data_IF_591570951970
#
_entry.id   IF_591570951970
#
_cell.length_a   1.000
_cell.length_b   1.000
_cell.length_c   1.000
_cell.angle_alpha   90.00
_cell.angle_beta   90.00
_cell.angle_gamma   90.00
#
_symmetry.space_group_name_H-M   'P 1'
#
loop_
_entity.id
_entity.type
_entity.pdbx_description
1 polymer ?
#
# COMPACT_ATOMS: atom_id res chain seq x y z
N UNK A 1 -58.18 -0.60 3.06
CA UNK A 1 -57.01 -0.48 3.50
C UNK A 1 -56.06 -1.70 3.53
N UNK A 2 -56.73 -2.80 2.60
CA UNK A 2 -55.24 -3.57 2.56
C UNK A 2 -54.63 -3.99 1.70
N UNK A 3 -55.31 -3.10 0.31
CA UNK A 3 -54.27 -2.85 -0.42
C UNK A 3 -52.98 -1.66 -0.30
N UNK A 4 -53.73 -0.67 0.07
CA UNK A 4 -52.57 0.34 0.68
C UNK A 4 -51.47 0.33 1.55
N UNK A 5 -51.25 -0.62 1.86
CA UNK A 5 -50.45 -1.43 3.26
C UNK A 5 -49.37 -2.15 2.71
N UNK A 6 -49.62 -2.94 1.38
CA UNK A 6 -49.04 -3.86 0.98
C UNK A 6 -48.10 -2.62 -0.52
N UNK A 7 -48.79 -1.72 -0.71
CA UNK A 7 -47.69 -0.80 -1.80
C UNK A 7 -47.11 -0.28 -1.02
N UNK A 8 -47.50 0.29 0.20
CA UNK A 8 -45.82 0.99 1.24
C UNK A 8 -45.08 0.21 1.47
N UNK A 9 -45.09 -1.29 1.54
CA UNK A 9 -44.14 -1.93 1.60
C UNK A 9 -42.74 -2.53 0.64
N UNK A 10 -43.31 -2.53 -0.45
CA UNK A 10 -42.84 -2.82 -2.00
C UNK A 10 -42.08 -1.05 -2.05
N UNK A 11 -42.64 0.01 -1.82
CA UNK A 11 -42.06 0.87 -2.25
C UNK A 11 -40.61 1.30 -2.01
N UNK A 12 -40.67 1.01 0.22
CA UNK A 12 -39.67 0.54 0.80
C UNK A 12 -38.12 -0.03 0.34
N UNK A 13 -38.93 -1.20 -0.32
CA UNK A 13 -38.21 -2.66 -0.18
C UNK A 13 -37.40 -2.07 -2.33
N UNK A 14 -38.09 -1.19 -2.86
CA UNK A 14 -37.36 -0.79 -3.97
C UNK A 14 -36.61 0.61 -4.49
N UNK A 15 -37.02 1.08 -2.67
CA UNK A 15 -36.00 2.84 -3.18
C UNK A 15 -35.11 2.39 -2.09
N UNK A 16 -34.47 0.95 -1.58
CA UNK A 16 -33.84 1.01 -0.50
C UNK A 16 -32.46 0.26 -0.76
N UNK A 17 -32.50 0.12 -2.44
CA UNK A 17 -31.44 -0.93 -3.02
C UNK A 17 -30.25 -0.02 -3.95
N UNK A 18 -30.81 0.99 -4.38
CA UNK A 18 -29.90 2.26 -4.75
C UNK A 18 -28.94 2.84 -3.87
N UNK A 19 -29.06 3.30 -2.97
CA UNK A 19 -27.88 3.87 -2.27
C UNK A 19 -26.81 3.03 -1.63
N UNK A 20 -27.16 1.99 -0.83
CA UNK A 20 -26.45 0.85 -0.45
C UNK A 20 -25.26 0.21 -1.16
N UNK A 21 -25.34 -0.48 -1.98
CA UNK A 21 -24.54 -1.04 -3.08
C UNK A 21 -23.51 0.11 -4.07
N UNK A 22 -23.64 1.33 -3.82
CA UNK A 22 -23.06 2.30 -4.70
C UNK A 22 -21.73 2.89 -3.06
N UNK A 23 -22.25 3.03 -2.37
CA UNK A 23 -21.10 3.37 -1.05
C UNK A 23 -20.24 2.19 -0.88
N UNK A 24 -20.68 1.01 -1.00
CA UNK A 24 -19.98 -0.13 -0.74
C UNK A 24 -18.88 -0.13 -1.94
N UNK A 25 -19.58 0.23 -3.14
CA UNK A 25 -18.49 0.16 -4.56
C UNK A 25 -17.38 0.98 -4.03
N UNK A 26 -18.09 2.77 -3.58
CA UNK A 26 -16.79 3.33 -3.64
C UNK A 26 -16.28 3.24 -2.96
N UNK A 27 -16.37 2.79 -1.50
CA UNK A 27 -15.28 2.26 -0.61
C UNK A 27 -14.50 1.25 -0.72
N UNK A 28 -14.83 0.43 -1.18
CA UNK A 28 -13.97 -1.19 -2.38
C UNK A 28 -12.81 -0.06 -3.04
N UNK A 29 -13.15 0.33 -3.92
CA UNK A 29 -12.65 1.66 -4.61
C UNK A 29 -11.54 2.14 -3.99
N UNK A 30 -11.75 2.95 -2.86
CA UNK A 30 -10.75 4.06 -1.83
C UNK A 30 -10.25 3.20 -1.35
N UNK A 31 -10.76 1.75 -0.66
CA UNK A 31 -9.63 1.02 -0.25
C UNK A 31 -8.62 0.03 -1.21
N UNK A 32 -8.56 0.01 -2.43
CA UNK A 32 -7.86 -0.43 -2.83
C UNK A 32 -6.86 0.45 -3.64
N UNK A 33 -7.44 1.87 -4.07
CA UNK A 33 -6.63 3.12 -4.19
C UNK A 33 -5.68 3.35 -3.21
N UNK A 34 -6.38 3.52 -1.89
CA UNK A 34 -5.44 3.26 -0.97
C UNK A 34 -4.41 2.45 -0.54
N UNK A 35 -4.42 1.46 -0.54
CA UNK A 35 -3.78 -0.06 -0.42
C UNK A 35 -2.51 0.37 -1.42
N UNK A 36 -2.71 0.25 -2.62
CA UNK A 36 -1.63 0.82 -3.84
C UNK A 36 -1.02 1.92 -3.71
N UNK A 37 -1.45 3.29 -3.48
CA UNK A 37 -0.95 4.24 -3.18
C UNK A 37 0.17 4.27 -2.15
N UNK A 38 -0.02 3.56 -0.78
CA UNK A 38 0.38 3.17 0.36
C UNK A 38 1.76 2.34 -0.23
N UNK A 39 1.57 1.33 -0.87
CA UNK A 39 2.59 0.72 -1.42
C UNK A 39 3.27 1.66 -1.94
N UNK A 40 3.13 1.98 -3.10
CA UNK A 40 3.86 2.44 -3.91
C UNK A 40 4.80 3.61 -3.37
N UNK A 41 4.21 4.23 -2.18
CA UNK A 41 5.31 4.99 -1.29
C UNK A 41 6.31 4.80 -0.45
N UNK A 42 6.14 2.78 -0.11
CA UNK A 42 6.99 2.65 0.53
C UNK A 42 7.80 2.19 -0.15
N UNK A 43 7.63 2.05 -1.89
CA UNK A 43 8.41 1.10 -2.69
C UNK A 43 9.15 2.67 -3.12
N UNK A 44 9.18 3.84 -3.31
CA UNK A 44 9.83 4.47 -3.52
C UNK A 44 10.49 5.39 -2.67
N UNK A 45 9.90 5.30 -1.47
CA UNK A 45 10.81 5.46 -0.50
C UNK A 45 12.20 4.26 0.25
N UNK A 46 12.21 2.98 -0.19
CA UNK A 46 12.88 2.32 0.06
C UNK A 46 14.27 2.54 -1.22
N UNK A 47 13.95 2.80 -2.16
CA UNK A 47 14.73 2.96 -3.49
C UNK A 47 15.42 4.20 -2.95
N UNK A 48 14.66 5.22 -2.31
CA UNK A 48 15.43 6.77 -1.54
C UNK A 48 16.29 6.06 -0.83
N UNK A 49 16.28 5.25 0.01
CA UNK A 49 17.03 5.36 1.10
C UNK A 49 18.04 4.05 0.81
N UNK A 50 18.23 3.26 -0.31
CA UNK A 50 19.23 2.41 -0.32
C UNK A 50 20.28 3.08 -1.06
N UNK A 51 19.38 4.17 -2.05
CA UNK A 51 20.49 4.72 -2.84
C UNK A 51 20.62 6.09 -2.38
N UNK A 52 20.98 6.72 -1.16
CA UNK A 52 20.72 8.02 -0.60
C UNK A 52 22.12 8.56 -0.72
N UNK A 53 23.09 7.66 -0.71
CA UNK A 53 24.57 8.00 -0.83
C UNK A 53 24.97 8.37 -2.17
N UNK A 54 24.03 7.91 -2.88
CA UNK A 54 24.62 8.01 -4.77
C UNK A 54 23.74 9.44 -5.21
N UNK A 55 24.40 10.11 -6.08
CA UNK A 55 23.49 11.04 -6.27
C UNK A 55 22.85 10.84 -7.35
N UNK A 56 21.33 10.33 -6.93
CA UNK A 56 20.57 10.20 -7.23
C UNK A 56 19.63 11.63 -8.10
N UNK A 57 19.00 11.42 -9.20
CA UNK A 57 17.93 12.51 -9.31
C UNK A 57 17.10 12.71 -8.84
N UNK A 58 16.59 13.94 -8.64
CA UNK A 58 15.80 14.82 -7.39
C UNK A 58 14.15 13.70 -6.95
N UNK A 59 14.02 13.66 -8.81
CA UNK A 59 13.24 12.91 -8.74
C UNK A 59 12.61 11.63 -8.54
N UNK A 60 13.70 11.19 -8.33
CA UNK A 60 14.09 9.30 -7.44
C UNK A 60 13.76 9.51 -5.61
N UNK A 61 14.80 10.78 -5.28
CA UNK A 61 15.08 11.03 -4.00
C UNK A 61 14.14 11.15 -3.29
N UNK A 62 13.35 12.56 -4.10
CA UNK A 62 11.93 12.85 -3.64
C UNK A 62 10.53 12.12 -4.23
N UNK A 63 10.54 11.04 -5.11
CA UNK A 63 10.09 10.35 -5.53
C UNK A 63 8.46 9.49 -4.78
N UNK A 64 8.89 9.55 -3.55
CA UNK A 64 7.95 9.25 -2.39
C UNK A 64 6.93 10.28 -1.98
N UNK A 65 7.46 11.33 -2.62
CA UNK A 65 6.49 12.81 -2.19
C UNK A 65 5.20 12.89 -3.23
N UNK A 66 5.25 12.63 -4.07
CA UNK A 66 4.41 12.49 -4.99
C UNK A 66 2.97 11.43 -4.68
N UNK A 67 3.47 10.45 -3.75
CA UNK A 67 2.40 9.68 -2.60
C UNK A 67 1.66 10.39 -1.90
N UNK A 68 3.14 11.07 -0.86
CA UNK A 68 2.30 11.25 0.47
C UNK A 68 1.79 12.95 0.51
N UNK A 69 1.50 13.35 -0.62
CA UNK A 69 0.33 14.53 -0.85
C UNK A 69 -0.32 13.67 -1.53
N UNK A 70 -1.22 12.69 -1.45
CA UNK A 70 -2.54 12.39 -1.65
C UNK A 70 -3.58 12.19 -0.29
N UNK A 71 -5.04 12.14 -0.84
CA UNK A 71 -5.73 11.91 0.00
C UNK A 71 -5.68 11.01 0.89
N UNK A 72 -5.32 10.00 0.17
CA UNK A 72 -4.99 8.35 1.40
C UNK A 72 -3.82 8.31 2.32
N UNK A 73 -3.13 9.64 2.78
CA UNK A 73 -1.88 9.21 3.41
C UNK A 73 -2.20 10.47 4.59
N UNK A 74 -2.13 10.39 5.21
CA UNK A 74 -1.82 10.98 6.62
C UNK A 74 -0.27 11.29 7.18
N UNK A 75 -0.08 12.30 8.15
CA UNK A 75 1.21 12.36 8.50
C UNK A 75 1.66 10.54 9.46
N UNK A 76 0.84 10.36 10.35
CA UNK A 76 0.58 9.45 10.72
C UNK A 76 1.42 7.88 10.02
N UNK A 77 0.48 7.97 9.30
CA UNK A 77 0.83 6.50 8.04
C UNK A 77 2.00 6.63 7.54
N UNK A 78 2.64 8.11 6.80
CA UNK A 78 3.44 8.26 6.13
C UNK A 78 4.80 7.81 7.20
N UNK A 79 5.13 7.98 8.53
CA UNK A 79 5.59 7.47 9.69
C UNK A 79 5.83 6.46 9.36
N UNK A 80 4.82 5.48 9.75
CA UNK A 80 4.23 4.34 9.72
C UNK A 80 5.59 3.31 8.84
N UNK A 81 5.44 4.09 7.37
CA UNK A 81 5.59 3.28 6.35
C UNK A 81 7.57 3.63 6.49
N UNK A 82 7.62 4.89 6.32
CA UNK A 82 9.27 5.09 6.86
C UNK A 82 9.77 3.97 8.30
N UNK A 83 9.11 4.02 8.97
CA UNK A 83 9.63 3.18 9.98
C UNK A 83 9.89 1.47 9.64
N UNK A 84 8.79 1.35 9.09
CA UNK A 84 8.68 -0.42 8.79
C UNK A 84 9.93 -0.18 7.46
N UNK A 85 9.97 0.66 6.44
CA UNK A 85 10.55 0.52 5.41
C UNK A 85 12.32 0.79 6.45
N UNK A 86 12.64 1.65 6.62
CA UNK A 86 13.97 1.46 7.49
C UNK A 86 14.16 0.46 8.63
N UNK A 87 13.43 -0.40 8.93
CA UNK A 87 13.60 -1.38 10.13
C UNK A 87 13.86 -2.54 9.50
N UNK A 88 13.18 -2.60 7.84
CA UNK A 88 13.18 -4.32 7.80
C UNK A 88 13.51 -4.31 5.95
N UNK A 89 14.05 -3.37 5.41
CA UNK A 89 14.72 -3.54 3.81
C UNK A 89 15.66 -4.19 4.04
N UNK A 90 16.50 -4.18 4.68
CA UNK A 90 17.87 -5.37 4.75
C UNK A 90 17.67 -6.75 4.42
N UNK A 91 16.57 -7.33 4.84
CA UNK A 91 16.09 -8.68 5.16
C UNK A 91 15.73 -8.91 3.87
N UNK A 92 15.07 -8.39 3.10
CA UNK A 92 14.47 -8.10 1.61
C UNK A 92 15.82 -8.66 0.46
N UNK A 93 17.15 -8.34 1.14
CA UNK A 93 18.17 -8.38 0.39
C UNK A 93 18.67 -9.67 -0.20
N UNK A 94 18.45 -10.23 -1.12
CA UNK A 94 18.64 -11.75 -1.98
C UNK A 94 19.85 -11.93 -1.32
N UNK A 95 20.05 -13.45 -1.00
CA UNK A 95 21.23 -14.17 -0.27
C UNK A 95 21.31 -15.57 -1.40
N UNK A 96 22.35 -14.88 -2.64
CA UNK A 96 22.82 -15.80 -3.53
C UNK A 96 24.36 -17.29 -2.48
N UNK A 97 23.91 -18.05 -2.69
CA UNK A 97 24.43 -19.40 -1.95
C UNK A 97 26.00 -19.67 -3.04
N UNK A 98 25.73 -19.52 -4.36
CA UNK A 98 26.89 -19.56 -4.74
C UNK A 98 27.68 -18.34 -5.18
N UNK A 99 29.16 -18.75 -5.39
CA UNK A 99 30.22 -17.56 -5.75
C UNK A 99 29.58 -17.85 -7.32
N UNK A 100 28.90 -17.10 -7.73
CA UNK A 100 28.84 -16.62 -9.17
C UNK A 100 28.47 -15.11 -9.50
N UNK A 101 28.67 -14.88 -10.81
CA UNK A 101 28.53 -13.71 -11.64
C UNK A 101 27.46 -12.56 -10.71
N UNK A 102 26.56 -13.25 -10.13
CA UNK A 102 24.82 -12.54 -9.42
C UNK A 102 25.28 -12.38 -7.97
N UNK A 103 26.12 -13.27 -7.11
CA UNK A 103 26.81 -12.58 -5.84
C UNK A 103 27.59 -12.19 -6.14
N UNK A 104 29.00 -11.84 -7.16
CA UNK A 104 29.94 -10.49 -6.98
C UNK A 104 29.05 -9.08 -7.30
N UNK A 105 27.75 -9.68 -7.37
CA UNK A 105 27.57 -8.11 -7.75
C UNK A 105 26.09 -7.51 -6.46
N UNK A 106 26.44 -8.08 -5.72
CA UNK A 106 25.48 -7.96 -3.96
C UNK A 106 26.44 -6.86 -3.56
N UNK A 107 25.13 -5.90 -2.70
CA UNK A 107 23.88 -6.15 -2.81
C UNK A 107 22.68 -5.78 -3.76
N UNK A 108 21.81 -6.16 -4.12
CA UNK A 108 20.48 -6.30 -5.12
C UNK A 108 19.69 -4.93 -4.58
N UNK A 109 19.80 -4.10 -4.37
CA UNK A 109 19.15 -3.17 -3.91
C UNK A 109 17.34 -3.32 -4.58
N UNK A 110 17.73 -2.79 -5.55
CA UNK A 110 16.40 -2.98 -6.15
C UNK A 110 15.76 -4.05 -6.22
N UNK A 111 16.44 -5.31 -6.36
CA UNK A 111 15.38 -6.26 -6.17
C UNK A 111 14.78 -6.74 -4.43
N UNK A 112 15.66 -6.11 -3.62
CA UNK A 112 14.96 -5.84 -2.11
C UNK A 112 13.95 -5.06 -2.32
N UNK A 113 13.97 -3.72 -3.06
CA UNK A 113 12.33 -3.17 -2.47
C UNK A 113 11.55 -3.55 -3.60
N UNK A 114 11.71 -4.73 -4.74
CA UNK A 114 10.56 -5.37 -4.96
C UNK A 114 10.29 -6.44 -4.25
N UNK A 115 11.32 -7.39 -3.80
CA UNK A 115 10.93 -8.38 -3.07
C UNK A 115 10.37 -7.64 -1.74
N UNK A 116 10.13 -6.44 -0.78
CA UNK A 116 9.26 -5.87 0.30
C UNK A 116 8.20 -5.17 -0.50
N UNK A 117 8.30 -4.62 -1.91
CA UNK A 117 6.83 -4.46 -2.80
C UNK A 117 5.92 -5.67 -2.69
N UNK A 118 6.40 -7.03 -2.80
CA UNK A 118 6.09 -7.80 -2.96
C UNK A 118 5.71 -8.97 -1.94
N UNK A 119 5.83 -8.69 -1.03
CA UNK A 119 5.86 -9.33 0.56
C UNK A 119 4.22 -9.36 0.87
N UNK A 120 4.13 -10.33 1.32
CA UNK A 120 3.12 -10.60 2.44
C UNK A 120 3.34 -9.60 3.95
N UNK A 121 4.18 -9.48 4.53
CA UNK A 121 4.54 -9.22 5.77
C UNK A 121 4.26 -7.62 5.56
N UNK A 122 4.71 -6.43 3.85
CA UNK A 122 4.27 -5.32 4.03
C UNK A 122 3.17 -5.02 3.77
N UNK A 123 2.34 -6.20 2.84
CA UNK A 123 0.79 -6.06 2.65
C UNK A 123 0.53 -6.29 3.85
N UNK A 124 0.30 -6.71 4.62
CA UNK A 124 0.04 -7.02 6.29
C UNK A 124 0.31 -5.65 7.35
N UNK A 125 1.52 -5.08 7.05
CA UNK A 125 1.43 -3.67 7.86
C UNK A 125 0.71 -2.70 6.82
N UNK A 126 0.69 -2.61 5.69
CA UNK A 126 -0.30 -1.55 4.70
C UNK A 126 -2.12 -1.85 5.01
N UNK A 127 -2.05 -2.91 5.11
CA UNK A 127 -3.91 -3.63 5.41
C UNK A 127 -4.11 -3.52 7.37
N UNK A 128 -2.90 -3.16 7.88
CA UNK A 128 -3.02 -3.35 9.65
C UNK A 128 -3.61 -4.81 9.98
N UNK A 129 -3.31 -5.63 9.44
CA UNK A 129 -3.51 -7.34 9.35
C UNK A 129 -2.34 -7.71 10.68
N UNK A 130 -2.61 -9.03 11.35
CA UNK A 130 -1.56 -9.98 11.80
C UNK A 130 -0.89 -8.89 13.20
N UNK A 131 0.46 -9.09 13.27
CA UNK A 131 0.89 -8.16 14.67
C UNK A 131 1.24 -6.46 14.20
N UNK A 132 0.46 -6.58 12.61
CA UNK A 132 0.41 -4.61 12.80
C UNK A 132 -0.93 -4.38 12.61
N UNK A 133 -1.93 -5.05 12.86
CA UNK A 133 -3.43 -4.94 13.68
C UNK A 133 -3.34 -3.77 15.48
N UNK A 134 -4.27 -2.86 14.99
CA UNK A 134 -3.81 -1.44 16.14
C UNK A 134 -5.59 -1.64 17.05
#
# INVERSE_FOLDING_TARGET
MRYAVMTIAIVCCLLGSESSDDWEQEWQKWQEKSFVIQKNMGLAFCISEFYKNQKLPKAIEEGWRAFSSSEYMDRERIDEIFAFVKANINDYIPQFKSKGLYAQHQPWYFVACLNMYNSQEYEDMIQRRGKYAR
#
